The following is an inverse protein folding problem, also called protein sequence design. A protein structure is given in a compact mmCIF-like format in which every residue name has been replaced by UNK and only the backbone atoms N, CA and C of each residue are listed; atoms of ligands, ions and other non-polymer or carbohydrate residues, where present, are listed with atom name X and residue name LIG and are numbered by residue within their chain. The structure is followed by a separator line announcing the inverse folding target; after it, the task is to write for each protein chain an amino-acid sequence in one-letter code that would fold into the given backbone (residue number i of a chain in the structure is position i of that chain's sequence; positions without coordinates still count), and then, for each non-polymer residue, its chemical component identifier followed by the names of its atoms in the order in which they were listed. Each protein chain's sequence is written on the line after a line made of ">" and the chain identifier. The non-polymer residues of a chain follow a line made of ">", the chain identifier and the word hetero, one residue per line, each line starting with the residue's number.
data_IF_314869678599
#
_entry.id   IF_314869678599
#
_cell.length_a   1.000
_cell.length_b   1.000
_cell.length_c   1.000
_cell.angle_alpha   90.00
_cell.angle_beta   90.00
_cell.angle_gamma   90.00
#
_symmetry.space_group_name_H-M   'P 1'
#
loop_
_entity.id
_entity.type
_entity.pdbx_description
1 polymer ?
#
# COMPACT_ATOMS: atom_id res chain seq x y z
N UNK A 1 -32.02 5.76 9.60
CA UNK A 1 -31.32 6.01 8.86
C UNK A 1 -31.80 7.48 7.99
N UNK A 2 -31.79 8.36 7.79
CA UNK A 2 -31.73 9.47 7.26
C UNK A 2 -31.02 9.63 5.61
N UNK A 3 -31.28 10.00 4.93
CA UNK A 3 -30.79 10.13 3.44
C UNK A 3 -29.53 11.08 3.22
N UNK A 4 -28.77 11.70 4.31
CA UNK A 4 -28.09 12.33 4.76
C UNK A 4 -26.41 11.47 5.13
N UNK A 5 -27.04 10.50 6.19
CA UNK A 5 -26.19 9.77 7.02
C UNK A 5 -25.98 8.53 5.87
N UNK A 6 -26.53 8.35 5.15
CA UNK A 6 -26.39 7.15 4.12
C UNK A 6 -25.70 7.54 2.58
N UNK A 7 -25.80 8.67 2.21
CA UNK A 7 -24.65 9.59 1.36
C UNK A 7 -23.22 9.49 1.62
N UNK A 8 -23.65 10.41 3.39
CA UNK A 8 -21.94 10.51 4.31
C UNK A 8 -21.26 8.91 3.43
N UNK A 9 -22.17 7.76 4.73
CA UNK A 9 -21.53 6.81 4.20
C UNK A 9 -20.74 6.08 3.41
N UNK A 10 -21.67 6.20 2.14
CA UNK A 10 -21.09 5.71 0.57
C UNK A 10 -20.05 6.49 0.34
N UNK A 11 -20.24 8.02 -0.04
CA UNK A 11 -19.13 8.33 -0.02
C UNK A 11 -17.76 7.98 0.80
N UNK A 12 -17.95 7.96 2.22
CA UNK A 12 -16.38 7.53 2.69
C UNK A 12 -16.17 5.87 2.73
N UNK A 13 -17.09 5.12 2.63
CA UNK A 13 -16.25 3.54 1.87
C UNK A 13 -15.90 3.92 0.62
N UNK A 14 -16.54 4.63 -0.49
CA UNK A 14 -15.72 4.85 -1.84
C UNK A 14 -14.73 5.53 -1.65
N UNK A 15 -14.05 6.34 -0.97
CA UNK A 15 -13.46 7.20 -0.69
C UNK A 15 -11.60 5.86 -0.29
N UNK A 16 -12.38 5.35 0.43
CA UNK A 16 -11.76 4.33 0.99
C UNK A 16 -11.35 3.16 -0.07
N UNK A 17 -11.92 2.87 -0.57
CA UNK A 17 -11.20 2.07 -2.13
C UNK A 17 -10.55 2.61 -3.02
N UNK A 18 -11.15 4.03 -3.43
CA UNK A 18 -9.81 4.58 -3.90
C UNK A 18 -8.59 4.79 -3.23
N UNK A 19 -8.60 5.01 -2.55
CA UNK A 19 -7.26 5.60 -1.52
C UNK A 19 -6.30 3.86 -1.31
N UNK A 20 -7.41 2.70 -1.32
CA UNK A 20 -6.51 1.07 -1.24
C UNK A 20 -5.94 1.39 -2.61
N UNK A 21 -6.90 1.52 -3.89
CA UNK A 21 -6.21 1.71 -5.15
C UNK A 21 -4.77 2.33 -4.95
N UNK A 22 -4.99 3.61 -4.92
CA UNK A 22 -3.77 4.51 -5.10
C UNK A 22 -2.73 3.91 -4.13
N UNK A 23 -2.94 3.52 -3.24
CA UNK A 23 -1.65 2.97 -2.61
C UNK A 23 -0.86 1.47 -3.63
N UNK A 24 -2.32 0.45 -3.95
CA UNK A 24 -1.53 -0.69 -4.45
C UNK A 24 -1.08 0.02 -5.81
N UNK A 25 -1.12 0.58 -6.61
CA UNK A 25 -0.68 0.79 -7.48
C UNK A 25 1.06 1.57 -7.12
N UNK A 26 0.97 2.55 -6.47
CA UNK A 26 2.00 3.28 -5.68
C UNK A 26 2.86 2.30 -5.01
N UNK A 27 2.22 1.08 -4.44
CA UNK A 27 3.36 -0.34 -4.06
C UNK A 27 4.33 -0.81 -5.65
N UNK A 28 3.46 -1.14 -6.19
CA UNK A 28 4.02 -2.04 -7.28
C UNK A 28 4.62 -0.86 -8.12
N UNK A 29 4.41 -0.04 -8.89
CA UNK A 29 5.28 1.33 -9.56
C UNK A 29 6.41 0.88 -8.33
N UNK A 30 6.73 1.15 -7.10
CA UNK A 30 7.75 1.34 -5.95
C UNK A 30 8.75 -0.16 -6.13
N UNK A 31 7.85 -1.68 -6.36
CA UNK A 31 8.46 -2.61 -6.72
C UNK A 31 9.36 -2.54 -7.82
N UNK A 32 8.53 -2.40 -8.67
CA UNK A 32 8.88 -2.20 -10.44
C UNK A 32 10.03 -1.55 -10.35
N UNK A 33 10.26 -0.41 -9.48
CA UNK A 33 11.88 0.03 -9.30
C UNK A 33 12.77 0.12 -8.77
N UNK A 34 12.75 -0.78 -7.97
CA UNK A 34 13.78 -1.39 -6.47
C UNK A 34 14.49 -2.76 -7.37
N UNK A 35 15.63 -2.65 -6.22
CA UNK A 35 16.13 -3.80 -6.35
C UNK A 35 15.47 -5.19 -5.81
N UNK A 36 15.50 -6.61 -6.46
CA UNK A 36 14.87 -7.66 -6.22
C UNK A 36 14.82 -7.51 -4.63
N UNK A 37 16.32 -7.76 -3.80
CA UNK A 37 16.73 -8.44 -2.90
C UNK A 37 15.76 -7.59 -1.74
N UNK A 38 15.22 -6.29 -2.15
CA UNK A 38 14.27 -5.44 -1.25
C UNK A 38 12.87 -5.88 -1.43
N UNK A 39 12.62 -6.15 -2.81
CA UNK A 39 11.26 -6.84 -2.49
C UNK A 39 11.07 -7.94 -1.87
N UNK A 40 12.01 -8.64 -1.81
CA UNK A 40 12.18 -10.13 -1.53
C UNK A 40 11.85 -9.66 -0.09
N UNK A 41 12.88 -8.75 0.89
CA UNK A 41 12.45 -8.39 1.77
C UNK A 41 11.62 -8.00 2.68
N UNK A 42 10.50 -7.14 1.48
CA UNK A 42 9.18 -7.18 2.34
C UNK A 42 8.45 -8.52 2.39
N UNK A 43 8.49 -9.13 1.26
CA UNK A 43 7.58 -10.16 1.34
C UNK A 43 7.89 -11.39 2.59
N UNK A 44 9.40 -11.52 2.82
CA UNK A 44 9.59 -11.92 3.64
C UNK A 44 9.28 -11.71 4.82
N UNK A 45 9.05 -10.56 5.04
CA UNK A 45 8.98 -9.85 6.38
C UNK A 45 7.52 -8.77 6.71
N UNK A 46 6.78 -9.66 5.74
CA UNK A 46 5.23 -8.50 5.77
C UNK A 46 4.79 -8.33 7.08
N UNK A 47 5.02 -9.34 8.12
CA UNK A 47 4.41 -9.21 9.13
C UNK A 47 5.11 -8.28 10.21
N UNK A 48 5.94 -7.70 10.00
CA UNK A 48 6.74 -6.80 10.54
C UNK A 48 6.93 -5.79 9.59
N UNK A 49 6.35 -5.48 8.70
CA UNK A 49 6.45 -4.36 7.43
C UNK A 49 7.19 -2.84 8.16
N UNK A 50 6.39 -2.51 9.41
CA UNK A 50 6.70 -1.55 10.08
C UNK A 50 8.46 -0.92 10.42
N UNK A 51 9.20 -2.36 10.64
CA UNK A 51 10.53 -2.22 11.04
C UNK A 51 11.24 -2.26 9.66
N UNK A 52 10.59 -2.38 9.10
CA UNK A 52 11.82 -2.54 7.06
C UNK A 52 11.96 -1.13 6.73
N UNK A 53 12.99 -1.22 6.25
CA UNK A 53 13.53 0.10 5.82
C UNK A 53 12.99 0.44 4.69
N UNK A 54 11.85 0.23 4.26
CA UNK A 54 11.34 0.55 2.97
C UNK A 54 10.47 1.53 3.03
N UNK A 55 10.01 2.07 4.40
CA UNK A 55 9.42 3.57 4.60
C UNK A 55 10.53 4.50 4.73
N UNK A 56 11.67 4.48 4.56
CA UNK A 56 12.92 4.96 4.47
C UNK A 56 12.55 5.44 2.99
N UNK A 57 12.17 5.13 1.70
CA UNK A 57 12.30 5.16 0.52
C UNK A 57 11.25 6.82 0.43
N UNK A 58 12.26 7.53 -0.51
CA UNK A 58 11.59 9.16 -0.98
C UNK A 58 9.91 8.04 -1.27
N UNK A 59 10.06 7.40 -2.63
CA UNK A 59 9.00 7.13 -3.27
C UNK A 59 7.56 6.78 -2.66
N UNK A 60 8.07 5.50 -1.35
CA UNK A 60 6.64 5.00 -0.55
C UNK A 60 6.77 6.58 0.47
N UNK A 61 7.97 7.23 1.00
CA UNK A 61 7.22 8.55 1.64
C UNK A 61 6.21 9.70 1.27
N UNK A 62 6.45 9.54 -0.08
CA UNK A 62 5.41 10.73 -1.02
C UNK A 62 3.99 9.95 -1.30
N UNK A 63 3.97 8.33 -1.11
CA UNK A 63 2.46 8.08 -1.16
C UNK A 63 2.05 8.57 0.14
N UNK A 64 2.21 8.99 1.18
CA UNK A 64 1.70 9.89 2.60
C UNK A 64 1.34 10.65 1.92
N UNK A 65 1.77 11.91 1.56
CA UNK A 65 1.75 13.16 0.79
C UNK A 65 0.26 12.76 -0.39
N UNK A 66 0.40 11.82 -1.13
CA UNK A 66 -0.34 11.62 -1.94
C UNK A 66 -1.72 11.34 -1.69
N UNK A 67 -1.81 10.66 -0.69
CA UNK A 67 -2.90 10.17 -0.01
C UNK A 67 -3.50 11.13 0.98
N UNK A 68 -2.72 12.54 1.65
CA UNK A 68 -2.79 13.26 2.32
C UNK A 68 -3.12 12.43 4.07
N UNK A 69 -1.97 11.64 4.39
CA UNK A 69 -2.30 10.83 5.16
C UNK A 69 -1.02 10.83 6.21
N UNK A 70 -0.69 10.72 7.75
CA UNK A 70 0.58 10.72 8.05
C UNK A 70 1.60 9.34 7.65
N UNK A 71 2.94 9.59 8.26
CA UNK A 71 3.69 8.37 7.64
C UNK A 71 3.51 7.26 9.05
N UNK A 72 2.76 7.84 9.62
CA UNK A 72 2.16 6.45 10.47
C UNK A 72 0.96 5.86 10.38
N UNK A 73 0.01 6.40 9.37
CA UNK A 73 -1.01 5.80 8.52
C UNK A 73 -1.05 5.33 7.87
N UNK A 74 0.40 6.04 6.96
CA UNK A 74 0.67 5.15 5.24
C UNK A 74 1.27 3.69 6.39
N UNK A 75 2.01 3.29 6.99
CA UNK A 75 2.75 2.10 7.91
C UNK A 75 1.42 1.38 8.32
N UNK A 76 0.56 1.87 8.73
CA UNK A 76 -0.75 0.82 9.31
C UNK A 76 -1.30 0.18 7.95
N UNK A 77 -1.22 1.04 7.00
CA UNK A 77 -2.69 0.47 5.99
C UNK A 77 -1.55 -0.32 5.09
N UNK A 78 -0.29 -0.38 4.65
CA UNK A 78 0.46 -1.05 3.90
C UNK A 78 0.76 -2.17 4.84
N UNK A 79 0.90 -2.01 6.25
CA UNK A 79 0.75 -3.14 7.24
C UNK A 79 -0.10 -4.05 7.22
N UNK A 80 -1.13 -3.92 7.26
CA UNK A 80 -3.03 -4.47 7.12
C UNK A 80 -2.90 -4.75 5.72
N UNK A 81 -2.27 -3.70 4.46
CA UNK A 81 -2.83 -4.55 2.95
C UNK A 81 -2.38 -5.79 2.89
N UNK A 82 -0.86 -5.93 3.25
CA UNK A 82 -0.06 -6.98 2.90
C UNK A 82 -0.02 -8.02 3.79
N UNK A 83 -1.01 -7.84 4.87
CA UNK A 83 -1.16 -9.26 5.78
C UNK A 83 -2.56 -9.21 5.58
N UNK A 84 -4.04 -8.63 4.89
CA UNK A 84 -4.82 -9.21 4.67
C UNK A 84 -5.24 -9.47 3.14
N UNK A 85 -4.49 -9.05 1.96
CA UNK A 85 -4.48 -9.34 0.62
C UNK A 85 -3.54 -9.82 0.39
N UNK A 86 -3.60 -11.17 0.32
CA UNK A 86 -2.44 -12.23 -0.41
C UNK A 86 -2.45 -12.50 -1.79
N UNK A 87 -3.28 -12.02 -2.78
CA UNK A 87 -3.18 -12.28 -3.94
C UNK A 87 -2.19 -10.65 -4.46
N UNK A 88 -2.35 -9.49 -3.34
CA UNK A 88 -1.20 -8.00 -4.17
C UNK A 88 -0.20 -8.62 -3.45
N UNK A 89 0.35 -9.34 -2.11
CA UNK A 89 2.04 -9.55 -1.93
C UNK A 89 2.19 -10.48 -3.00
N UNK A 90 1.37 -11.32 -3.32
CA UNK A 90 1.83 -12.28 -4.71
C UNK A 90 2.27 -11.46 -6.26
N UNK A 91 0.99 -10.16 -6.05
CA UNK A 91 1.53 -9.59 -7.01
C UNK A 91 2.67 -8.45 -6.81
N UNK A 92 3.47 -8.49 -5.76
CA UNK A 92 4.49 -7.49 -5.23
C UNK A 92 5.41 -8.45 -5.91
N UNK A 93 5.40 -9.45 -5.53
CA UNK A 93 6.41 -10.76 -5.94
C UNK A 93 6.89 -11.06 -7.33
N UNK A 94 5.90 -10.77 -8.06
CA UNK A 94 5.80 -11.25 -9.67
C UNK A 94 6.16 -10.08 -10.62
N UNK A 95 5.94 -8.89 -9.44
CA UNK A 95 6.40 -7.53 -10.28
C UNK A 95 7.89 -7.44 -11.24
N UNK A 96 8.69 -7.87 -10.84
CA UNK A 96 10.26 -7.85 -11.68
C UNK A 96 10.12 -8.79 -12.93
N UNK A 97 8.93 -9.57 -12.63
CA UNK A 97 8.90 -10.86 -14.08
C UNK A 97 8.43 -10.15 -15.06
N UNK A 98 7.66 -9.11 -14.42
CA UNK A 98 6.56 -8.14 -15.64
C UNK A 98 7.47 -7.32 -16.55
N UNK A 99 8.67 -7.17 -15.76
CA UNK A 99 9.61 -6.11 -16.41
C UNK A 99 10.53 -6.48 -17.71
N UNK A 100 10.89 -7.80 -17.19
CA UNK A 100 11.73 -8.39 -17.87
C UNK A 100 11.00 -9.20 -19.86
#
# INVERSE_FOLDING_TARGET
>A
MNKQNFRKLVKEVYQEVLDEEKLKEGLLSWAGGVADNIVYSVINNYKNIRQSDIFKDPKIRSLAKDLKISQSDLENRVSDLLQRDRSFLRALATQRYIRR
#
